data_IF_256573277353
#
_entry.id   IF_256573277353
#
_cell.length_a   1.000
_cell.length_b   1.000
_cell.length_c   1.000
_cell.angle_alpha   90.00
_cell.angle_beta   90.00
_cell.angle_gamma   90.00
#
_symmetry.space_group_name_H-M   'P 1'
#
loop_
_entity.id
_entity.type
_entity.pdbx_description
1 polymer ?
#
# COMPACT_ATOMS: atom_id res chain seq x y z
N UNK A 1 -32.32 8.90 -12.68
CA UNK A 1 -31.60 8.60 -12.42
C UNK A 1 -30.62 8.60 -11.64
N UNK A 2 -30.75 8.51 -11.80
CA UNK A 2 -29.96 8.28 -11.64
C UNK A 2 -29.38 7.75 -11.40
N UNK A 3 -29.36 8.24 -10.91
CA UNK A 3 -28.76 7.87 -10.18
C UNK A 3 -27.21 7.56 -10.30
N UNK A 4 -26.67 8.14 -10.14
CA UNK A 4 -25.56 7.72 -10.10
C UNK A 4 -24.89 7.42 -8.84
N UNK A 5 -24.08 6.61 -9.01
CA UNK A 5 -23.68 5.83 -7.80
C UNK A 5 -22.95 6.65 -7.71
N UNK A 6 -22.25 6.92 -6.68
CA UNK A 6 -20.92 7.16 -6.01
C UNK A 6 -20.33 6.12 -5.65
N UNK A 7 -20.63 4.92 -5.06
CA UNK A 7 -20.20 3.97 -4.57
C UNK A 7 -19.26 3.35 -5.56
N UNK A 8 -19.38 3.28 -6.81
CA UNK A 8 -18.67 2.52 -7.95
C UNK A 8 -16.75 3.18 -7.56
N UNK A 9 -16.42 4.08 -6.99
CA UNK A 9 -15.55 4.40 -6.61
C UNK A 9 -14.61 3.98 -5.21
N UNK A 10 -16.11 3.03 -4.82
CA UNK A 10 -14.85 2.34 -3.55
C UNK A 10 -14.93 0.40 -3.73
N UNK A 11 -15.11 0.80 -5.08
CA UNK A 11 -15.01 -0.85 -5.40
C UNK A 11 -13.49 -1.75 -4.76
N UNK A 12 -14.06 -2.29 -4.09
CA UNK A 12 -12.72 -3.07 -3.09
C UNK A 12 -12.86 -4.07 -3.91
N UNK A 13 -13.51 -4.95 -4.57
CA UNK A 13 -13.56 -6.49 -5.60
C UNK A 13 -12.78 -6.50 -6.79
N UNK A 14 -12.17 -5.26 -7.08
CA UNK A 14 -11.09 -4.83 -8.59
C UNK A 14 -9.64 -5.08 -7.63
N UNK A 15 -8.72 -5.76 -7.64
CA UNK A 15 -7.34 -5.29 -7.42
C UNK A 15 -6.84 -4.81 -8.77
N UNK A 16 -6.02 -3.73 -8.51
CA UNK A 16 -5.22 -2.58 -9.30
C UNK A 16 -3.77 -3.12 -9.27
N UNK A 17 -3.66 -3.54 -10.66
CA UNK A 17 -1.91 -3.55 -10.90
C UNK A 17 -1.24 -2.64 -10.33
N UNK A 18 0.11 -2.90 -9.44
CA UNK A 18 0.95 -1.60 -9.11
C UNK A 18 1.18 -0.79 -10.13
N UNK A 19 1.90 -1.10 -11.79
CA UNK A 19 2.11 -0.94 -12.86
C UNK A 19 1.01 0.31 -13.35
N UNK A 20 -0.32 0.27 -12.95
CA UNK A 20 -1.61 0.87 -13.42
C UNK A 20 -1.87 2.00 -12.05
N UNK A 21 -1.17 1.93 -11.16
CA UNK A 21 -1.61 2.73 -9.91
C UNK A 21 -1.16 4.04 -10.45
N UNK A 22 -2.42 4.95 -9.83
CA UNK A 22 -2.07 6.55 -10.36
C UNK A 22 -2.30 7.15 -8.88
N UNK A 23 -1.41 8.79 -9.00
CA UNK A 23 -1.60 9.38 -7.82
C UNK A 23 -2.71 10.15 -7.52
N UNK A 24 -3.48 9.99 -6.01
CA UNK A 24 -4.45 10.82 -6.36
C UNK A 24 -6.19 9.69 -6.12
N UNK A 25 -5.82 8.50 -6.63
CA UNK A 25 -6.84 7.84 -6.43
C UNK A 25 -6.85 6.74 -5.34
N UNK A 26 -7.54 5.98 -4.98
CA UNK A 26 -7.86 4.71 -4.06
C UNK A 26 -7.94 3.80 -4.68
N UNK A 27 -7.32 3.12 -4.71
CA UNK A 27 -7.05 1.42 -5.09
C UNK A 27 -6.67 0.75 -4.17
N UNK A 28 -7.08 -0.90 -4.43
CA UNK A 28 -7.07 -1.78 -3.32
C UNK A 28 -5.88 -2.42 -4.49
N UNK A 29 -4.78 -3.29 -3.79
CA UNK A 29 -3.91 -3.79 -4.43
C UNK A 29 -2.98 -5.02 -3.68
N UNK A 30 -2.88 -6.23 -4.16
CA UNK A 30 -2.36 -7.29 -3.76
C UNK A 30 -0.91 -7.47 -4.22
N UNK A 31 -0.07 -7.27 -3.26
CA UNK A 31 1.68 -7.14 -3.99
C UNK A 31 2.57 -8.52 -2.93
N UNK A 32 3.69 -8.00 -2.97
CA UNK A 32 4.52 -9.37 -2.09
C UNK A 32 5.45 -8.06 -1.36
N UNK A 33 5.79 -8.47 -0.16
CA UNK A 33 7.04 -8.08 0.40
C UNK A 33 8.03 -8.27 -0.41
N UNK A 34 8.73 -6.93 -0.91
CA UNK A 34 10.07 -7.36 -1.06
C UNK A 34 11.05 -7.04 0.15
N UNK A 35 11.03 -5.69 1.23
CA UNK A 35 11.65 -5.60 2.53
C UNK A 35 11.04 -4.23 2.93
N UNK A 36 11.54 -4.30 4.27
CA UNK A 36 11.05 -3.00 5.04
C UNK A 36 12.26 -2.37 5.77
N UNK A 37 12.13 -1.06 6.32
CA UNK A 37 12.49 -0.55 6.89
C UNK A 37 12.26 0.71 7.68
N UNK A 38 12.93 0.70 8.51
CA UNK A 38 12.44 2.20 9.66
C UNK A 38 13.58 3.57 9.86
N UNK A 39 12.77 3.98 9.36
CA UNK A 39 13.60 5.00 9.03
C UNK A 39 13.58 6.66 10.14
N UNK A 40 14.98 7.00 10.81
CA UNK A 40 14.58 8.14 11.43
C UNK A 40 15.41 9.21 11.77
N UNK A 41 14.74 9.86 10.55
CA UNK A 41 15.42 11.12 10.15
C UNK A 41 14.37 11.65 10.69
N UNK A 42 14.38 12.48 12.07
CA UNK A 42 13.51 13.50 13.30
C UNK A 42 12.51 12.49 13.24
N UNK A 43 11.66 12.11 12.54
CA UNK A 43 10.43 10.96 13.12
C UNK A 43 10.69 9.88 12.15
N UNK A 44 10.64 8.65 13.64
CA UNK A 44 10.82 7.57 13.07
C UNK A 44 9.65 7.06 12.57
N UNK A 45 9.47 6.42 11.01
CA UNK A 45 8.15 5.94 10.34
C UNK A 45 8.53 4.25 9.83
N UNK A 46 7.87 3.50 9.39
CA UNK A 46 8.16 2.43 8.70
C UNK A 46 7.97 2.21 7.07
N UNK A 47 8.73 1.93 6.54
CA UNK A 47 8.84 1.89 5.49
C UNK A 47 8.56 0.22 4.32
N UNK A 48 7.50 0.15 3.74
CA UNK A 48 7.37 -1.23 3.14
C UNK A 48 7.66 -1.26 1.93
N UNK A 49 8.20 -1.76 1.06
CA UNK A 49 8.81 -2.09 -0.01
C UNK A 49 7.73 -3.52 -0.70
N UNK A 50 6.64 -2.75 -2.22
CA UNK A 50 6.09 -3.93 -2.30
C UNK A 50 6.15 -4.26 -3.86
N UNK A 51 6.31 -5.53 -4.27
CA UNK A 51 6.10 -5.62 -5.86
C UNK A 51 4.87 -6.63 -6.35
N UNK A 52 4.19 -6.45 -7.18
CA UNK A 52 3.64 -7.61 -7.66
C UNK A 52 3.86 -8.12 -9.32
N UNK A 53 5.50 -7.57 -9.60
CA UNK A 53 5.64 -8.06 -10.82
C UNK A 53 5.15 -6.97 -12.41
N UNK A 54 4.42 -5.86 -11.76
CA UNK A 54 4.23 -5.14 -12.97
C UNK A 54 4.86 -3.87 -12.68
N UNK A 55 4.75 -3.67 -11.33
CA UNK A 55 5.51 -2.17 -10.81
C UNK A 55 5.84 -1.97 -9.53
N UNK A 56 6.38 -1.56 -8.44
CA UNK A 56 6.52 -1.07 -7.07
C UNK A 56 5.80 -0.36 -6.60
N UNK A 57 5.66 -0.15 -5.24
CA UNK A 57 4.92 0.79 -4.15
C UNK A 57 5.46 0.59 -3.14
N UNK A 58 5.25 1.78 -2.18
CA UNK A 58 5.95 1.53 -0.95
C UNK A 58 4.86 2.46 -0.30
N UNK A 59 4.99 1.30 1.15
CA UNK A 59 4.05 1.68 2.20
C UNK A 59 4.11 2.76 3.36
N UNK A 60 3.82 3.64 3.89
CA UNK A 60 4.45 4.07 5.12
C UNK A 60 3.67 4.36 5.68
N UNK A 61 4.53 3.93 6.98
CA UNK A 61 3.73 4.29 8.59
C UNK A 61 3.83 5.11 9.38
N UNK A 62 3.57 5.93 10.09
CA UNK A 62 3.57 6.98 10.84
C UNK A 62 4.07 6.21 12.42
N UNK A 63 2.99 5.36 12.61
CA UNK A 63 2.76 4.74 13.49
C UNK A 63 2.44 3.03 13.24
N UNK A 64 3.24 2.57 13.63
CA UNK A 64 3.05 1.08 13.83
C UNK A 64 3.89 0.27 15.48
N UNK A 65 2.81 -1.05 15.14
CA UNK A 65 3.24 -1.93 16.33
C UNK A 65 4.40 -2.95 15.74
N UNK A 66 5.43 -3.43 16.71
CA UNK A 66 6.13 -4.00 16.58
C UNK A 66 5.64 -5.44 15.32
N UNK A 67 4.35 -5.73 15.99
CA UNK A 67 4.04 -7.03 15.40
C UNK A 67 3.86 -6.48 13.83
N UNK A 68 3.00 -5.02 13.14
CA UNK A 68 3.38 -4.56 12.01
C UNK A 68 4.67 -5.00 11.56
N UNK A 69 5.09 -3.94 12.11
CA UNK A 69 6.91 -3.76 12.12
C UNK A 69 7.68 -5.43 11.62
N UNK A 70 7.21 -6.66 12.17
CA UNK A 70 7.55 -7.83 11.62
C UNK A 70 7.22 -8.02 10.33
N UNK A 71 5.84 -8.07 10.28
CA UNK A 71 4.82 -8.26 9.22
C UNK A 71 5.26 -7.26 7.58
N UNK A 72 5.40 -6.05 7.68
CA UNK A 72 5.68 -4.93 6.87
C UNK A 72 6.98 -5.53 6.51
N UNK A 73 8.22 -5.98 7.37
CA UNK A 73 9.13 -6.52 7.24
C UNK A 73 10.06 -7.46 6.30
N UNK A 74 9.32 -8.36 6.14
CA UNK A 74 9.30 -9.78 6.09
C UNK A 74 9.11 -10.09 4.63
N UNK A 75 10.15 -10.33 3.83
CA UNK A 75 10.52 -10.91 2.63
C UNK A 75 9.22 -11.82 2.50
N UNK A 76 8.59 -12.14 1.08
CA UNK A 76 7.78 -12.68 0.69
C UNK A 76 6.52 -12.88 1.04
N UNK A 77 6.32 -12.33 2.40
CA UNK A 77 4.88 -12.07 2.71
C UNK A 77 3.81 -10.93 1.83
N UNK A 78 2.58 -11.70 1.14
CA UNK A 78 1.55 -11.17 0.41
C UNK A 78 0.27 -10.40 1.42
N UNK A 79 0.69 -9.16 0.74
CA UNK A 79 -1.07 -8.36 1.69
C UNK A 79 -1.73 -7.89 0.38
N UNK A 80 -3.09 -7.57 1.04
CA UNK A 80 -3.75 -6.94 0.40
C UNK A 80 -4.13 -5.47 1.23
N UNK A 81 -3.84 -4.67 -0.07
CA UNK A 81 -3.66 -3.09 0.88
C UNK A 81 -4.24 -2.52 -0.37
N UNK A 82 -5.24 -1.20 0.43
CA UNK A 82 -6.48 -0.39 0.34
C UNK A 82 -5.90 0.92 0.62
N UNK A 83 -6.24 1.69 -0.03
CA UNK A 83 -5.65 3.29 0.45
C UNK A 83 -5.91 4.36 -1.25
N UNK A 84 -5.27 5.36 -0.22
CA UNK A 84 -5.01 6.61 -1.45
C UNK A 84 -3.65 6.34 -1.93
N UNK A 85 -3.27 6.36 -3.62
CA UNK A 85 -1.85 6.40 -4.34
C UNK A 85 -1.68 8.00 -4.66
N UNK A 86 -0.27 8.30 -3.41
CA UNK A 86 0.26 9.40 -3.93
C UNK A 86 1.54 9.34 -4.28
N UNK A 87 2.06 10.62 -4.80
CA UNK A 87 3.88 10.65 -5.22
C UNK A 87 4.36 10.77 -4.39
N UNK A 88 5.46 9.52 -4.33
CA UNK A 88 5.95 9.85 -2.75
C UNK A 88 7.80 9.94 -3.53
N UNK A 89 8.34 10.18 -3.00
CA UNK A 89 10.06 10.65 -3.18
C UNK A 89 10.60 9.77 -4.31
N UNK A 90 10.45 8.34 -3.66
CA UNK A 90 11.02 7.42 -4.68
C UNK A 90 9.99 6.41 -5.77
N UNK A 91 9.04 7.33 -5.95
CA UNK A 91 7.93 6.69 -6.19
C UNK A 91 6.30 6.69 -5.90
N UNK A 92 5.74 5.63 -6.64
CA UNK A 92 4.23 6.00 -5.63
C UNK A 92 4.11 5.09 -4.54
N UNK A 93 3.13 5.63 -3.41
CA UNK A 93 3.11 5.15 -1.98
C UNK A 93 1.83 5.70 -1.67
N UNK A 94 1.48 4.43 -0.58
CA UNK A 94 0.49 4.78 0.41
C UNK A 94 0.46 5.05 1.66
N UNK A 95 0.06 6.34 2.62
CA UNK A 95 0.43 6.50 3.76
C UNK A 95 -1.10 5.43 4.22
N UNK A 96 -0.33 5.01 5.92
CA UNK A 96 -1.40 4.31 6.74
C UNK A 96 -2.37 3.49 5.83
N UNK A 97 -2.04 2.60 4.71
CA UNK A 97 -3.28 1.91 4.06
C UNK A 97 -3.94 0.68 4.94
N UNK A 98 -4.72 0.31 4.44
CA UNK A 98 -5.59 -0.35 5.32
C UNK A 98 -5.09 -2.02 4.88
N UNK A 99 -4.41 -2.88 5.23
CA UNK A 99 -3.75 -3.95 4.36
C UNK A 99 -4.38 -5.35 6.14
N UNK A 100 -4.02 -6.36 5.06
CA UNK A 100 -4.35 -7.48 5.31
C UNK A 100 -3.73 -8.58 4.94
N UNK A 101 -2.77 -8.98 6.02
CA UNK A 101 -2.26 -10.47 5.02
C UNK A 101 -2.85 -11.47 4.73
N UNK A 102 -2.39 -12.29 3.52
CA UNK A 102 -2.87 -13.27 2.54
C UNK A 102 -2.01 -14.44 2.86
N UNK A 103 -2.51 -15.47 2.57
CA UNK A 103 -1.73 -17.03 2.68
C UNK A 103 -2.41 -17.26 3.92
#
# INVERSE_FOLDING_TARGET
MLLHLPSRYQDRTRITPLGQLRPGAEAQIEAEVVGGEITARGRRFLLCHLTDGTGTLTLRFFHFSPAQEQLFSRPGARLRCFGEVRQGYAGLEMIHPECRRLG
#
